data_IF_860061400114
#
_entry.id   IF_860061400114
#
_cell.length_a   1.000
_cell.length_b   1.000
_cell.length_c   1.000
_cell.angle_alpha   90.00
_cell.angle_beta   90.00
_cell.angle_gamma   90.00
#
_symmetry.space_group_name_H-M   'P 1'
#
loop_
_entity.id
_entity.type
_entity.pdbx_description
1 polymer ?
#
# COMPACT_ATOMS: atom_id res chain seq x y z
N UNK A 1 6.64 -10.37 31.99
CA UNK A 1 6.06 -11.84 33.26
C UNK A 1 4.58 -11.81 33.97
N UNK A 2 4.08 -10.23 33.61
CA UNK A 2 2.88 -10.26 34.40
C UNK A 2 1.54 -10.19 32.96
N UNK A 3 1.88 -10.31 32.07
CA UNK A 3 0.97 -10.92 30.77
C UNK A 3 0.90 -12.19 30.70
N UNK A 4 1.86 -13.00 31.20
CA UNK A 4 1.87 -14.48 31.11
C UNK A 4 1.15 -15.16 32.25
N UNK A 5 0.93 -14.27 33.16
CA UNK A 5 -0.09 -14.76 34.69
C UNK A 5 -1.22 -13.99 34.64
N UNK A 6 -1.55 -13.16 34.05
CA UNK A 6 -2.97 -12.60 33.28
C UNK A 6 -3.57 -13.94 32.43
N UNK A 7 -2.85 -14.13 31.47
CA UNK A 7 -3.62 -15.30 30.69
C UNK A 7 -3.71 -16.70 30.76
N UNK A 8 -3.04 -17.17 32.08
CA UNK A 8 -2.76 -18.20 33.26
C UNK A 8 -3.94 -18.14 33.86
N UNK A 9 -4.75 -17.20 34.21
CA UNK A 9 -5.37 -16.90 35.03
C UNK A 9 -6.61 -16.85 34.59
N UNK A 10 -6.78 -16.04 33.24
CA UNK A 10 -8.25 -16.37 32.32
C UNK A 10 -8.52 -18.05 32.16
N UNK A 11 -7.27 -18.67 31.61
CA UNK A 11 -7.85 -19.99 30.99
C UNK A 11 -8.33 -20.94 32.59
N UNK A 12 -7.50 -20.87 33.58
CA UNK A 12 -7.87 -21.28 34.96
C UNK A 12 -9.13 -21.28 35.14
N UNK A 13 -9.78 -19.73 35.22
CA UNK A 13 -11.25 -19.23 35.72
C UNK A 13 -12.08 -19.44 34.30
N UNK A 14 -12.11 -20.28 33.01
CA UNK A 14 -12.83 -20.13 32.30
C UNK A 14 -13.82 -18.96 31.41
N UNK A 15 -13.13 -17.96 31.86
CA UNK A 15 -12.98 -16.36 31.44
C UNK A 15 -13.07 -16.76 29.76
N UNK A 16 -13.99 -16.05 29.06
CA UNK A 16 -13.69 -15.54 27.63
C UNK A 16 -12.74 -14.30 27.73
N UNK A 17 -11.16 -14.87 27.60
CA UNK A 17 -10.49 -13.58 27.22
C UNK A 17 -11.05 -12.33 26.07
N UNK A 18 -11.41 -11.10 26.79
CA UNK A 18 -12.19 -10.24 26.52
C UNK A 18 -10.86 -9.94 25.48
N UNK A 19 -11.51 -10.23 23.79
CA UNK A 19 -11.02 -9.59 22.66
C UNK A 19 -11.87 -8.16 22.78
N UNK A 20 -10.97 -7.28 22.63
CA UNK A 20 -11.11 -5.98 22.28
C UNK A 20 -11.50 -5.82 20.81
N UNK A 21 -12.60 -6.43 20.12
CA UNK A 21 -12.91 -6.47 18.77
C UNK A 21 -13.03 -4.64 18.22
N UNK A 22 -12.81 -3.84 18.94
CA UNK A 22 -13.15 -2.61 18.59
C UNK A 22 -11.47 -1.84 18.74
N UNK A 23 -10.74 -2.29 19.40
CA UNK A 23 -9.29 -2.24 19.63
C UNK A 23 -8.50 -2.97 18.50
N UNK A 24 -8.80 -3.95 18.34
CA UNK A 24 -8.52 -4.68 16.75
C UNK A 24 -8.69 -4.10 15.56
N UNK A 25 -9.94 -3.64 15.32
CA UNK A 25 -10.55 -2.96 14.16
C UNK A 25 -9.89 -1.83 14.05
N UNK A 26 -9.76 -0.64 14.97
CA UNK A 26 -9.03 0.77 14.87
C UNK A 26 -7.46 0.26 14.87
N UNK A 27 -6.88 -0.58 15.27
CA UNK A 27 -5.32 -0.94 14.86
C UNK A 27 -5.25 -1.72 13.28
N UNK A 28 -6.05 -2.42 12.82
CA UNK A 28 -6.32 -2.70 11.52
C UNK A 28 -6.73 -1.68 10.96
N UNK A 29 -7.32 -0.11 11.28
CA UNK A 29 -7.13 0.68 10.19
C UNK A 29 -6.07 1.61 10.37
N UNK A 30 -5.35 1.54 11.40
CA UNK A 30 -3.79 2.60 11.82
C UNK A 30 -2.76 2.09 10.75
N UNK A 31 -2.84 0.94 10.53
CA UNK A 31 -1.83 -0.07 9.81
C UNK A 31 -2.28 0.02 8.35
N UNK A 32 -3.41 0.01 8.00
CA UNK A 32 -3.62 0.73 6.75
C UNK A 32 -3.57 1.96 6.41
N UNK A 33 -3.37 2.78 7.29
CA UNK A 33 -3.24 4.11 6.86
C UNK A 33 -1.48 4.54 7.45
N UNK A 34 -0.64 3.54 8.13
CA UNK A 34 0.67 3.68 7.78
C UNK A 34 1.08 3.01 6.29
N UNK A 35 0.58 1.76 5.80
CA UNK A 35 0.55 1.14 4.60
C UNK A 35 1.03 2.36 3.39
N UNK A 36 -0.57 2.62 3.31
CA UNK A 36 -0.85 4.29 2.58
C UNK A 36 0.31 4.74 2.22
N UNK A 37 0.75 5.64 3.92
CA UNK A 37 1.61 6.66 3.56
C UNK A 37 3.09 6.35 3.07
N UNK A 38 3.60 5.10 3.68
CA UNK A 38 4.62 4.27 3.27
C UNK A 38 4.86 4.03 1.57
N UNK A 39 3.47 3.46 1.52
CA UNK A 39 3.29 3.31 -0.51
C UNK A 39 3.32 4.44 -1.47
N UNK A 40 3.07 5.93 -0.31
CA UNK A 40 2.96 6.72 -0.86
C UNK A 40 4.80 7.38 -1.26
N UNK A 41 5.27 7.05 0.15
CA UNK A 41 6.46 7.58 0.09
C UNK A 41 7.63 6.65 -0.87
N UNK A 42 7.45 5.30 -1.20
CA UNK A 42 8.20 4.68 -1.64
C UNK A 42 7.59 4.83 -3.22
N UNK A 43 6.32 5.30 -3.94
CA UNK A 43 6.32 5.39 -4.87
C UNK A 43 7.13 6.87 -5.18
N UNK A 44 7.08 7.58 -4.38
CA UNK A 44 7.49 9.24 -4.92
C UNK A 44 9.79 8.61 -4.97
N UNK A 45 9.82 7.92 -4.33
CA UNK A 45 11.22 7.14 -4.58
C UNK A 45 11.68 6.55 -5.49
N UNK A 46 10.30 6.10 -5.96
CA UNK A 46 10.50 5.18 -7.34
C UNK A 46 10.31 6.08 -8.46
N UNK A 47 9.33 7.06 -8.19
CA UNK A 47 9.01 8.30 -9.26
C UNK A 47 10.41 9.25 -9.38
N UNK A 48 11.39 9.28 -8.41
CA UNK A 48 12.31 9.99 -8.72
C UNK A 48 13.37 9.14 -9.19
N UNK A 49 14.08 8.04 -8.97
CA UNK A 49 14.58 7.28 -9.80
C UNK A 49 14.37 6.99 -11.10
N UNK A 50 13.08 6.85 -11.72
CA UNK A 50 12.65 7.08 -13.02
C UNK A 50 13.20 8.31 -13.61
N UNK A 51 12.50 9.54 -13.04
CA UNK A 51 13.22 10.91 -13.39
C UNK A 51 14.39 11.20 -13.61
N UNK A 52 15.54 10.71 -12.88
CA UNK A 52 17.02 10.27 -12.87
C UNK A 52 17.67 9.71 -13.30
N UNK A 53 16.88 8.71 -13.59
CA UNK A 53 17.47 7.57 -14.56
C UNK A 53 17.39 8.08 -16.24
N UNK A 54 18.36 7.72 -16.66
CA UNK A 54 18.48 7.98 -18.56
C UNK A 54 17.33 7.13 -19.09
N UNK A 55 16.37 7.88 -19.94
CA UNK A 55 15.51 7.31 -20.61
C UNK A 55 15.27 6.23 -20.94
N UNK A 56 16.64 5.77 -22.23
CA UNK A 56 17.26 4.67 -22.60
C UNK A 56 17.35 3.76 -21.53
N UNK A 57 17.49 3.47 -20.47
CA UNK A 57 17.87 2.45 -19.59
C UNK A 57 16.68 2.16 -18.33
N UNK A 58 15.21 2.81 -18.28
CA UNK A 58 14.00 2.89 -17.77
C UNK A 58 13.44 1.64 -18.76
N UNK A 59 13.13 0.66 -17.87
CA UNK A 59 12.54 -0.46 -18.61
C UNK A 59 11.15 -0.11 -18.46
N UNK A 60 10.28 0.44 -19.44
CA UNK A 60 8.96 0.64 -19.31
C UNK A 60 7.85 -0.87 -19.39
N UNK A 61 8.60 -2.05 -19.22
CA UNK A 61 7.94 -3.47 -18.53
C UNK A 61 8.23 -3.42 -17.34
N UNK A 62 9.15 -3.06 -16.79
CA UNK A 62 9.60 -3.19 -15.26
C UNK A 62 8.47 -2.05 -14.45
N UNK A 63 8.32 -0.72 -15.40
CA UNK A 63 7.60 0.57 -14.95
C UNK A 63 6.37 0.23 -14.92
N UNK A 64 5.49 -0.65 -15.95
CA UNK A 64 4.27 -1.03 -16.14
C UNK A 64 4.09 -1.96 -14.47
N UNK A 65 5.26 -3.09 -14.48
CA UNK A 65 4.96 -4.12 -13.63
C UNK A 65 4.76 -3.36 -12.22
N UNK A 66 5.55 -2.18 -11.32
CA UNK A 66 5.64 -1.75 -10.22
C UNK A 66 4.03 -0.63 -10.32
N UNK A 67 3.79 -0.13 -11.45
CA UNK A 67 2.65 0.82 -11.54
C UNK A 67 1.42 -0.51 -11.40
N UNK A 68 1.30 -1.43 -12.33
CA UNK A 68 0.09 -2.60 -12.30
C UNK A 68 0.15 -3.09 -9.90
N UNK A 69 1.45 -3.00 -9.70
CA UNK A 69 1.25 -3.35 -8.15
C UNK A 69 0.76 -2.35 -7.08
N UNK A 70 1.42 -1.01 -7.64
CA UNK A 70 0.38 0.21 -6.67
C UNK A 70 -1.23 0.47 -7.10
N UNK A 71 -1.19 -0.19 -8.37
CA UNK A 71 -3.13 -0.23 -8.92
C UNK A 71 -3.73 -0.90 -7.52
N UNK A 72 -3.10 -2.16 -7.75
CA UNK A 72 -3.48 -3.30 -6.88
C UNK A 72 -3.62 -2.81 -5.31
N UNK A 73 -2.59 -2.29 -5.12
CA UNK A 73 -2.51 -1.88 -3.18
C UNK A 73 -3.47 -0.57 -3.44
N UNK A 74 -3.45 0.68 -3.89
CA UNK A 74 -4.67 1.22 -3.90
C UNK A 74 -6.01 0.62 -4.24
N UNK A 75 -6.13 -0.19 -4.69
CA UNK A 75 -7.60 -0.69 -4.55
C UNK A 75 -7.71 -1.55 -3.20
N UNK A 76 -6.78 -1.67 -2.88
CA UNK A 76 -6.98 -2.61 -1.34
C UNK A 76 -6.88 -1.17 -0.36
N UNK A 77 -6.37 -0.50 -0.34
CA UNK A 77 -6.57 0.51 0.35
C UNK A 77 -8.02 1.15 0.27
N UNK A 78 -8.37 1.45 -0.75
CA UNK A 78 -9.92 2.21 -0.90
C UNK A 78 -11.17 1.27 -0.60
N UNK A 79 -11.00 -0.10 -0.75
CA UNK A 79 -11.56 -1.07 0.15
C UNK A 79 -11.73 -1.28 1.55
N UNK A 80 -10.32 -1.04 2.38
CA UNK A 80 -10.20 -0.73 3.72
C UNK A 80 -10.38 0.32 4.54
N UNK A 81 -10.28 1.40 4.07
CA UNK A 81 -10.46 2.07 4.60
C UNK A 81 -11.61 3.23 4.07
N UNK A 82 -12.43 3.75 4.65
CA UNK A 82 -13.27 4.71 4.58
C UNK A 82 -12.47 5.87 3.71
N UNK A 83 -13.64 6.89 3.06
CA UNK A 83 -13.33 7.40 2.35
C UNK A 83 -12.37 8.30 2.20
N UNK A 84 -11.20 8.53 1.73
CA UNK A 84 -10.12 9.53 2.61
C UNK A 84 -9.58 10.60 1.82
N UNK A 85 -8.59 11.86 1.85
CA UNK A 85 -8.62 12.77 0.81
C UNK A 85 -7.12 12.09 0.25
N UNK A 86 -5.88 11.03 1.23
CA UNK A 86 -4.77 10.76 0.99
C UNK A 86 -4.65 9.47 -0.34
N UNK A 87 -5.66 8.48 -0.21
CA UNK A 87 -5.68 7.50 -1.19
C UNK A 87 -6.19 7.73 -2.32
N UNK A 88 -7.00 8.63 -2.93
CA UNK A 88 -7.25 9.07 -4.14
C UNK A 88 -6.26 9.60 -4.58
N UNK A 89 -5.11 10.86 -4.34
CA UNK A 89 -3.87 11.05 -4.44
C UNK A 89 -2.95 9.90 -4.69
N UNK A 90 -2.73 9.12 -4.07
CA UNK A 90 -1.66 7.76 -4.97
C UNK A 90 -2.43 7.45 -5.84
N UNK A 91 -3.96 7.19 -6.39
CA UNK A 91 -4.20 6.38 -7.44
C UNK A 91 -4.23 7.64 -8.22
N UNK A 92 -4.36 8.98 -8.22
CA UNK A 92 -3.98 10.00 -9.41
C UNK A 92 -2.16 9.74 -9.97
N UNK A 93 -1.77 9.77 -8.70
CA UNK A 93 -0.41 9.51 -9.16
C UNK A 93 0.17 8.01 -9.88
N UNK A 94 -0.64 7.03 -9.53
CA UNK A 94 -0.17 5.38 -10.28
C UNK A 94 -0.86 5.98 -11.71
N UNK A 95 -2.38 6.06 -11.95
CA UNK A 95 -2.63 6.11 -13.17
C UNK A 95 -2.22 7.36 -14.04
N UNK A 96 -1.79 8.54 -13.37
CA UNK A 96 -1.17 9.24 -14.47
C UNK A 96 0.25 8.29 -14.99
N UNK A 97 1.01 7.71 -14.19
CA UNK A 97 2.31 7.15 -14.56
C UNK A 97 1.87 6.21 -15.78
N UNK A 98 0.86 5.02 -15.44
CA UNK A 98 0.30 4.19 -15.61
C UNK A 98 -0.20 4.30 -17.55
N UNK A 99 -0.36 5.88 -17.56
CA UNK A 99 -0.91 6.85 -19.05
C UNK A 99 1.02 6.60 -19.69
N UNK A 100 1.63 7.64 -19.31
CA UNK A 100 2.74 7.52 -19.93
C UNK A 100 3.71 6.24 -20.07
N UNK A 101 3.32 5.77 -19.14
CA UNK A 101 4.43 4.11 -19.70
C UNK A 101 3.28 3.38 -20.77
N UNK A 102 1.98 3.25 -20.90
CA UNK A 102 1.37 3.14 -21.72
C UNK A 102 1.50 3.65 -23.15
N UNK A 103 1.97 4.95 -23.29
CA UNK A 103 2.05 5.38 -24.19
C UNK A 103 3.53 5.18 -24.52
N UNK A 104 4.26 5.27 -24.09
CA UNK A 104 6.06 4.58 -24.16
C UNK A 104 5.80 3.14 -24.52
N UNK A 105 5.17 1.88 -24.44
CA UNK A 105 5.04 0.85 -24.57
C UNK A 105 4.63 0.84 -26.18
N UNK A 106 3.34 1.89 -26.35
CA UNK A 106 2.69 1.77 -27.54
C UNK A 106 3.80 2.73 -29.06
N UNK A 107 4.80 3.17 -28.74
CA UNK A 107 5.28 4.32 -29.35
C UNK A 107 6.69 4.16 -29.68
N UNK A 108 7.48 3.70 -28.62
CA UNK A 108 9.08 3.00 -29.02
C UNK A 108 9.74 1.68 -28.85
N UNK A 109 8.88 0.82 -27.88
CA UNK A 109 9.39 -0.20 -27.50
C UNK A 109 9.13 -1.56 -29.20
N UNK A 110 10.14 -2.17 -29.74
CA UNK A 110 9.85 -3.13 -30.74
C UNK A 110 9.41 -4.32 -30.30
N UNK A 111 8.00 -5.01 -30.82
CA UNK A 111 7.31 -6.00 -30.91
C UNK A 111 8.36 -6.88 -31.10
#
# INVERSE_FOLDING_TARGET
MYALSISRLFYCLQLEQSRFEELEETVAEMKLKQLLWDSLDEWDKIYQTWLSTEFLKLDPEEAAGVTAKYVKSVAQLEKGLPPNAVVPLLKEKVESMKEKVRGLLHTYWPK
#
